data_IF_488190750598
#
_entry.id   IF_488190750598
#
_cell.length_a   1.000
_cell.length_b   1.000
_cell.length_c   1.000
_cell.angle_alpha   90.00
_cell.angle_beta   90.00
_cell.angle_gamma   90.00
#
_symmetry.space_group_name_H-M   'P 1'
#
loop_
_entity.id
_entity.type
_entity.pdbx_description
1 polymer ?
#
# COMPACT_ATOMS: atom_id res chain seq x y z
N UNK A 1 30.57 -20.77 3.45
CA UNK A 1 29.65 -19.98 4.43
C UNK A 1 28.44 -19.53 3.54
N UNK A 2 27.90 -20.21 2.56
CA UNK A 2 26.44 -19.74 1.69
C UNK A 2 25.51 -20.91 2.48
N UNK A 3 25.40 -21.76 3.18
CA UNK A 3 24.62 -23.09 3.10
C UNK A 3 23.71 -22.38 4.57
N UNK A 4 24.11 -21.69 5.05
CA UNK A 4 23.66 -21.05 6.89
C UNK A 4 22.27 -20.39 6.02
N UNK A 5 22.55 -19.37 5.17
CA UNK A 5 21.37 -18.25 4.97
C UNK A 5 20.17 -18.99 4.44
N UNK A 6 20.23 -19.70 3.25
CA UNK A 6 19.11 -20.49 3.26
C UNK A 6 18.21 -21.47 4.07
N UNK A 7 18.84 -22.18 5.11
CA UNK A 7 18.19 -22.45 6.34
C UNK A 7 17.44 -21.32 6.98
N UNK A 8 17.64 -20.37 7.15
CA UNK A 8 17.64 -19.50 8.26
C UNK A 8 16.29 -18.93 7.20
N UNK A 9 16.72 -18.67 6.29
CA UNK A 9 15.82 -17.72 5.19
C UNK A 9 13.99 -18.80 4.86
N UNK A 10 14.46 -20.18 5.55
CA UNK A 10 12.96 -20.63 5.36
C UNK A 10 12.88 -21.32 3.74
N UNK A 11 14.15 -21.22 2.93
CA UNK A 11 14.15 -21.49 1.33
C UNK A 11 13.06 -20.19 0.62
N UNK A 12 12.78 -18.66 1.20
CA UNK A 12 11.99 -17.70 0.99
C UNK A 12 13.30 -16.49 0.88
N UNK A 13 14.01 -16.58 0.13
CA UNK A 13 15.10 -15.29 0.14
C UNK A 13 13.93 -14.52 -0.91
N UNK A 14 13.79 -13.46 0.23
CA UNK A 14 13.16 -12.14 -0.50
C UNK A 14 13.85 -11.36 -1.08
N UNK A 15 13.36 -10.98 -2.41
CA UNK A 15 14.70 -10.86 -3.61
C UNK A 15 14.44 -9.38 -3.86
N UNK A 16 13.86 -8.87 -3.51
CA UNK A 16 13.25 -7.16 -3.53
C UNK A 16 12.45 -6.51 -2.82
N UNK A 17 13.14 -5.92 -2.03
CA UNK A 17 12.44 -4.80 -1.14
C UNK A 17 11.59 -3.75 -1.70
N UNK A 18 10.57 -3.84 -1.17
CA UNK A 18 9.47 -2.77 -1.77
C UNK A 18 8.94 -1.59 -0.33
N UNK A 19 9.54 0.10 -0.72
CA UNK A 19 9.36 0.83 0.07
C UNK A 19 8.06 1.46 -0.47
N UNK A 20 7.18 1.86 0.56
CA UNK A 20 5.88 2.55 0.18
C UNK A 20 5.77 3.44 1.65
N UNK A 21 5.09 4.83 1.54
CA UNK A 21 4.94 6.23 2.50
C UNK A 21 4.36 5.27 3.75
N UNK A 22 3.17 4.59 3.54
CA UNK A 22 2.88 4.69 5.19
C UNK A 22 2.32 3.11 5.36
N UNK A 23 1.40 3.10 6.33
CA UNK A 23 1.06 1.20 6.24
C UNK A 23 -0.49 1.13 5.67
N UNK A 24 -0.96 2.58 4.96
CA UNK A 24 -2.04 2.29 4.26
C UNK A 24 -2.12 1.56 2.93
N UNK A 25 -0.57 2.54 2.42
CA UNK A 25 -0.12 1.86 1.21
C UNK A 25 0.06 0.06 1.11
N UNK A 26 1.13 -0.11 2.38
CA UNK A 26 1.48 -1.29 2.77
C UNK A 26 0.47 -2.38 2.75
N UNK A 27 -1.01 -2.13 3.36
CA UNK A 27 -1.90 -2.98 3.37
C UNK A 27 -2.10 -2.96 1.52
N UNK A 28 -2.57 -2.26 1.34
CA UNK A 28 -3.33 -1.87 0.07
C UNK A 28 -2.21 -2.71 -0.80
N UNK A 29 -1.31 -2.26 -1.20
CA UNK A 29 -0.21 -3.08 -2.29
C UNK A 29 -0.38 -4.66 -1.74
N UNK A 30 -0.27 -4.89 -0.60
CA UNK A 30 -0.40 -6.32 -0.30
C UNK A 30 -1.27 -7.07 -0.36
N UNK A 31 -2.50 -6.46 -0.41
CA UNK A 31 -3.77 -7.33 -0.59
C UNK A 31 -3.87 -7.22 -2.05
N UNK A 32 -3.46 -6.09 -2.47
CA UNK A 32 -3.84 -6.20 -4.35
C UNK A 32 -2.92 -7.37 -5.21
N UNK A 33 -1.63 -7.39 -4.56
CA UNK A 33 -0.64 -8.82 -4.37
C UNK A 33 -1.37 -9.69 -4.38
N UNK A 34 -1.97 -10.28 -2.56
CA UNK A 34 -2.31 -11.41 -2.94
C UNK A 34 -3.40 -12.08 -3.16
N UNK A 35 -4.31 -10.78 -3.80
CA UNK A 35 -5.67 -11.54 -4.69
C UNK A 35 -5.33 -12.14 -6.08
N UNK A 36 -4.33 -11.20 -6.79
CA UNK A 36 -3.97 -10.95 -7.88
C UNK A 36 -2.57 -12.03 -8.52
N UNK A 37 -1.78 -11.62 -7.75
CA UNK A 37 -0.68 -12.62 -8.15
C UNK A 37 0.47 -12.97 -6.22
N UNK A 38 -0.52 -13.68 -5.69
CA UNK A 38 0.15 -14.48 -3.84
C UNK A 38 1.19 -14.74 -3.77
N UNK A 39 1.83 -15.27 -5.53
CA UNK A 39 3.40 -15.90 -5.60
C UNK A 39 4.80 -15.20 -5.57
N UNK A 40 4.27 -13.79 -5.84
CA UNK A 40 5.01 -12.52 -5.78
C UNK A 40 5.21 -12.13 -4.17
N UNK A 41 4.66 -12.27 -3.34
CA UNK A 41 4.50 -12.28 -1.78
C UNK A 41 5.79 -12.81 -1.59
N UNK A 42 5.92 -14.37 -2.13
CA UNK A 42 6.90 -15.46 -1.76
C UNK A 42 8.41 -14.43 -2.13
N UNK A 43 8.01 -13.77 -2.93
CA UNK A 43 9.85 -13.11 -3.25
C UNK A 43 10.12 -11.38 -3.32
N UNK A 44 9.14 -10.85 -2.62
CA UNK A 44 9.01 -9.60 -2.17
C UNK A 44 9.10 -9.11 -0.71
N UNK A 45 9.35 -8.37 -0.25
CA UNK A 45 9.39 -7.77 1.07
C UNK A 45 8.91 -6.33 1.13
N UNK A 46 7.55 -5.51 1.55
CA UNK A 46 6.74 -4.31 1.79
C UNK A 46 7.36 -4.05 3.35
N UNK A 47 7.64 -2.64 3.15
CA UNK A 47 7.70 -2.10 3.95
C UNK A 47 7.29 -0.54 4.25
N UNK A 48 6.78 -0.14 5.25
CA UNK A 48 6.27 1.25 5.13
C UNK A 48 7.46 1.62 6.17
N UNK A 49 7.46 3.23 5.56
CA UNK A 49 9.02 3.49 5.80
C UNK A 49 8.88 5.34 6.58
N UNK A 50 7.55 5.77 5.96
CA UNK A 50 7.48 7.06 6.13
C UNK A 50 6.97 8.22 4.31
N UNK A 51 7.75 9.24 4.82
CA UNK A 51 7.55 10.44 3.73
C UNK A 51 7.86 9.84 2.38
N UNK A 52 7.56 10.46 1.06
CA UNK A 52 8.13 10.28 0.13
C UNK A 52 9.82 10.34 -0.13
N UNK A 53 10.22 11.25 1.13
CA UNK A 53 11.88 11.54 1.11
C UNK A 53 12.62 10.45 1.49
N UNK A 54 11.94 9.86 2.95
CA UNK A 54 12.28 8.39 3.82
C UNK A 54 12.35 7.57 2.43
N UNK A 55 11.10 6.95 2.15
CA UNK A 55 11.03 6.07 1.21
C UNK A 55 12.20 5.98 -0.20
N UNK A 56 12.94 7.16 -0.54
CA UNK A 56 13.64 7.44 -1.33
C UNK A 56 15.11 7.24 -0.92
N UNK A 57 15.38 7.81 0.25
CA UNK A 57 16.02 7.87 1.29
C UNK A 57 16.50 5.97 1.55
N UNK A 58 15.63 5.34 1.91
CA UNK A 58 15.89 3.88 2.41
C UNK A 58 16.27 3.02 0.92
N UNK A 59 15.43 3.28 -0.09
CA UNK A 59 15.39 2.74 -1.45
C UNK A 59 17.17 3.10 -1.89
N UNK A 60 17.78 4.05 -1.76
CA UNK A 60 19.18 4.53 -1.79
C UNK A 60 19.95 3.67 -1.04
N UNK A 61 19.46 3.32 0.45
CA UNK A 61 20.55 2.88 1.78
C UNK A 61 20.40 1.44 0.93
N UNK A 62 18.80 0.69 1.05
CA UNK A 62 19.11 -0.89 0.70
C UNK A 62 19.91 -1.29 -0.46
N UNK A 63 19.51 -0.35 -1.42
CA UNK A 63 20.52 -0.36 -2.65
C UNK A 63 22.00 -0.48 -2.93
N UNK A 64 22.89 0.79 -1.98
CA UNK A 64 23.95 0.86 -1.74
C UNK A 64 24.56 -0.39 -0.69
N UNK A 65 23.55 -0.96 0.16
CA UNK A 65 24.23 -2.74 0.89
C UNK A 65 23.67 -3.95 -0.10
N UNK A 66 23.85 -3.50 -1.42
CA UNK A 66 23.55 -4.56 -2.18
C UNK A 66 22.10 -5.71 -2.36
N UNK A 67 21.44 -4.99 -1.62
CA UNK A 67 19.55 -5.41 -1.51
C UNK A 67 19.05 -4.73 -2.70
N UNK A 68 18.38 -5.01 -3.96
CA UNK A 68 17.25 -4.54 -4.56
C UNK A 68 16.44 -4.19 -3.37
N UNK A 69 16.23 -2.72 -4.15
CA UNK A 69 15.03 -2.45 -3.45
C UNK A 69 14.55 -0.84 -4.56
N UNK A 70 12.85 -1.61 -4.18
CA UNK A 70 12.33 -0.21 -4.93
C UNK A 70 11.49 0.73 -4.14
N UNK A 71 11.33 1.58 -4.70
CA UNK A 71 10.09 2.70 -4.10
C UNK A 71 8.59 2.67 -4.59
N UNK A 72 7.65 2.74 -4.21
CA UNK A 72 6.29 2.53 -4.88
C UNK A 72 5.50 4.00 -4.00
N UNK A 73 5.10 5.30 -4.26
CA UNK A 73 5.12 6.29 -4.22
C UNK A 73 3.68 6.22 -4.05
N UNK A 74 2.77 7.97 -3.49
CA UNK A 74 1.49 8.10 -3.81
C UNK A 74 1.35 8.39 -5.07
N UNK A 75 0.28 8.45 -5.84
CA UNK A 75 -0.19 8.71 -7.09
C UNK A 75 0.04 10.41 -7.75
N UNK A 76 0.03 11.06 -6.68
CA UNK A 76 -0.13 12.29 -6.98
C UNK A 76 2.00 12.93 -7.11
N UNK A 77 2.61 12.04 -6.55
CA UNK A 77 3.77 12.17 -6.38
C UNK A 77 4.58 11.88 -7.83
N UNK A 78 3.95 11.39 -8.59
CA UNK A 78 4.57 10.02 -9.80
C UNK A 78 5.32 9.42 -10.07
N UNK A 79 5.76 9.42 -10.87
CA UNK A 79 6.83 8.66 -10.97
C UNK A 79 7.96 7.81 -11.89
N UNK A 80 9.11 7.30 -11.34
CA UNK A 80 10.76 7.26 -12.08
C UNK A 80 10.77 6.34 -12.21
N UNK A 81 10.52 4.93 -13.23
CA UNK A 81 11.04 3.99 -13.58
C UNK A 81 12.27 3.50 -13.72
N UNK A 82 13.23 4.73 -14.39
CA UNK A 82 14.54 4.07 -14.52
C UNK A 82 15.29 4.57 -13.49
N UNK A 83 14.58 5.00 -12.21
CA UNK A 83 15.55 5.03 -10.84
C UNK A 83 14.65 3.97 -9.93
N UNK A 84 13.85 3.31 -10.31
CA UNK A 84 13.05 2.01 -9.51
C UNK A 84 12.07 2.65 -8.46
N UNK A 85 11.84 3.99 -8.79
CA UNK A 85 10.58 4.80 -8.10
C UNK A 85 8.86 4.53 -8.97
N UNK A 86 7.97 3.85 -7.93
CA UNK A 86 6.89 3.63 -8.79
C UNK A 86 5.99 4.60 -8.06
N UNK A 87 4.86 4.27 -8.61
CA UNK A 87 3.62 4.94 -8.22
C UNK A 87 2.39 4.23 -8.29
N UNK A 88 1.33 4.63 -7.05
CA UNK A 88 0.01 3.71 -7.07
C UNK A 88 -0.66 4.67 -8.48
N UNK A 89 -1.25 3.56 -8.55
CA UNK A 89 -2.39 4.05 -10.07
C UNK A 89 -3.25 5.28 -9.15
N UNK A 90 -3.76 6.14 -10.52
CA UNK A 90 -4.97 7.08 -9.92
C UNK A 90 -4.12 7.99 -9.98
N UNK A 91 -4.74 9.30 -9.27
CA UNK A 91 -4.14 10.49 -9.46
C UNK A 91 -4.00 11.43 -7.81
N UNK A 92 -4.31 10.87 -7.09
CA UNK A 92 -4.72 11.37 -5.42
C UNK A 92 -4.11 9.89 -4.28
N UNK A 93 -3.56 10.54 -3.29
CA UNK A 93 -3.39 9.17 -2.41
C UNK A 93 -4.33 8.13 -2.13
N UNK A 94 -3.97 6.65 -1.99
CA UNK A 94 -4.34 5.99 -1.66
C UNK A 94 -5.47 5.80 -1.12
N UNK A 95 -5.12 6.19 0.11
CA UNK A 95 -6.32 6.38 0.95
C UNK A 95 -7.62 7.85 0.60
N UNK A 96 -7.47 8.19 -0.29
CA UNK A 96 -8.50 9.16 -0.75
C UNK A 96 -9.25 8.47 -1.74
N UNK A 97 -8.32 8.11 -2.86
CA UNK A 97 -8.92 6.89 -4.08
C UNK A 97 -9.80 5.96 -3.08
N UNK A 98 -8.98 5.43 -2.04
CA UNK A 98 -10.27 3.99 -1.39
C UNK A 98 -11.27 4.65 -0.93
N UNK A 99 -10.93 5.76 0.14
CA UNK A 99 -12.11 6.23 0.75
C UNK A 99 -13.33 6.92 -0.19
N UNK A 100 -13.14 7.61 -1.50
CA UNK A 100 -14.16 8.31 -2.14
C UNK A 100 -14.75 7.17 -3.46
N UNK A 101 -13.95 5.74 -3.14
CA UNK A 101 -15.45 5.28 -3.80
C UNK A 101 -17.19 5.00 -3.19
N UNK A 102 -17.93 5.11 -4.01
CA UNK A 102 -18.97 4.97 -3.60
C UNK A 102 -19.31 3.96 -3.51
N UNK A 103 -18.86 2.70 -3.82
CA UNK A 103 -19.17 0.98 -2.66
C UNK A 103 -18.18 0.93 -1.28
N UNK A 104 -17.25 1.97 -1.33
CA UNK A 104 -16.77 1.89 0.20
C UNK A 104 -17.70 1.94 0.81
N UNK A 105 -17.85 3.63 0.47
CA UNK A 105 -19.19 4.67 1.22
C UNK A 105 -20.32 3.77 1.79
N UNK A 106 -20.94 3.25 0.22
CA UNK A 106 -21.77 2.64 0.70
C UNK A 106 -21.70 1.20 1.51
N UNK A 107 -20.31 0.17 1.70
CA UNK A 107 -20.20 -0.38 3.03
C UNK A 107 -20.38 0.36 4.04
N UNK A 108 -19.61 1.38 4.09
CA UNK A 108 -19.16 2.12 5.73
C UNK A 108 -20.72 2.70 6.10
N UNK A 109 -21.42 3.22 5.18
CA UNK A 109 -22.78 3.37 5.93
C UNK A 109 -24.05 2.29 6.14
N UNK A 110 -23.67 1.24 4.78
CA UNK A 110 -24.63 -0.38 5.66
C UNK A 110 -23.83 -0.87 6.59
N UNK A 111 -22.70 -0.33 6.93
CA UNK A 111 -21.83 -1.28 7.79
C UNK A 111 -21.63 -0.82 9.77
N UNK A 112 -21.40 0.41 9.56
CA UNK A 112 -20.97 1.34 10.57
C UNK A 112 -22.23 2.36 10.50
N UNK A 113 -23.38 2.60 9.56
CA UNK A 113 -23.87 3.77 9.92
C UNK A 113 -23.04 5.17 9.92
N UNK A 114 -22.44 4.88 8.77
CA UNK A 114 -21.53 6.61 8.89
C UNK A 114 -20.78 7.14 7.85
N UNK A 115 -21.78 8.28 7.33
CA UNK A 115 -21.79 9.79 6.65
C UNK A 115 -20.34 9.04 5.93
N UNK A 116 -19.18 8.83 5.23
CA UNK A 116 -17.79 9.40 4.93
C UNK A 116 -17.57 10.37 3.96
N UNK A 117 -18.86 11.21 3.41
CA UNK A 117 -18.82 12.20 2.57
C UNK A 117 -18.94 13.39 4.26
N UNK A 118 -19.62 12.81 4.96
CA UNK A 118 -19.65 13.93 6.12
C UNK A 118 -18.02 13.57 6.98
N UNK A 119 -17.14 12.52 6.76
CA UNK A 119 -16.26 12.56 7.04
C UNK A 119 -15.34 13.18 6.41
N UNK A 120 -15.01 13.06 5.19
CA UNK A 120 -14.45 13.92 4.29
C UNK A 120 -14.01 15.58 4.01
N UNK A 121 -15.52 15.91 4.77
CA UNK A 121 -15.89 17.09 4.80
C UNK A 121 -14.98 17.85 6.63
N UNK A 122 -14.63 17.19 7.47
CA UNK A 122 -14.52 17.40 8.67
C UNK A 122 -12.66 18.40 8.24
N UNK A 123 -12.72 19.43 9.09
CA UNK A 123 -11.39 20.23 9.09
C UNK A 123 -10.15 19.41 9.50
N UNK A 124 -10.40 18.27 10.40
CA UNK A 124 -9.53 17.53 10.80
C UNK A 124 -8.92 16.37 9.95
N UNK A 125 -9.46 16.44 9.16
CA UNK A 125 -9.49 15.10 8.07
C UNK A 125 -8.71 15.54 6.53
N UNK A 126 -8.63 17.13 6.83
CA UNK A 126 -7.49 17.76 5.26
C UNK A 126 -6.11 16.56 5.62
N UNK A 127 -6.12 16.35 6.59
CA UNK A 127 -4.37 15.07 6.61
C UNK A 127 -5.25 13.71 6.71
N UNK A 128 -5.29 13.08 5.15
CA UNK A 128 -6.05 11.96 4.46
C UNK A 128 -5.15 10.61 5.31
N UNK A 129 -4.20 10.58 5.89
CA UNK A 129 -3.99 9.24 6.77
C UNK A 129 -4.81 8.94 8.13
N UNK A 130 -5.30 10.24 8.57
CA UNK A 130 -6.59 10.56 9.55
C UNK A 130 -7.81 9.70 9.33
N UNK A 131 -8.27 9.44 8.17
CA UNK A 131 -9.48 9.07 7.63
C UNK A 131 -9.97 7.55 8.49
N UNK A 132 -9.26 6.83 8.56
CA UNK A 132 -9.26 5.29 8.87
C UNK A 132 -9.61 5.45 10.73
N UNK A 133 -8.54 6.33 10.79
CA UNK A 133 -8.70 6.83 12.46
C UNK A 133 -9.63 7.33 12.65
N UNK A 134 -10.43 8.35 11.95
CA UNK A 134 -11.70 9.26 12.29
C UNK A 134 -13.18 7.99 12.09
N UNK A 135 -12.93 7.07 11.56
CA UNK A 135 -13.94 5.80 11.20
C UNK A 135 -13.90 5.32 12.55
N UNK A 136 -12.89 4.36 12.56
CA UNK A 136 -12.42 3.83 13.83
C UNK A 136 -13.01 4.23 15.24
N UNK A 137 -12.25 5.23 15.59
CA UNK A 137 -12.75 5.70 16.66
C UNK A 137 -14.42 6.42 16.54
N UNK A 138 -15.43 6.73 15.01
CA UNK A 138 -16.96 6.78 15.71
C UNK A 138 -16.97 5.29 16.30
N UNK A 139 -16.71 4.13 15.07
CA UNK A 139 -17.08 2.99 15.55
C UNK A 139 -16.33 2.18 16.62
N UNK A 140 -15.83 2.80 17.41
CA UNK A 140 -14.81 2.01 18.95
C UNK A 140 -14.35 0.95 18.49
N UNK A 141 -13.45 0.77 16.94
CA UNK A 141 -12.72 -0.34 16.26
C UNK A 141 -11.28 -0.13 16.48
N UNK A 142 -10.59 -0.34 16.09
CA UNK A 142 -9.26 -0.59 15.12
C UNK A 142 -8.75 -0.33 13.54
N UNK A 143 -7.80 1.03 13.79
CA UNK A 143 -7.78 1.25 12.27
C UNK A 143 -7.03 0.23 11.51
N UNK A 144 -7.04 -0.86 11.84
CA UNK A 144 -6.55 -1.88 11.07
C UNK A 144 -7.74 -3.12 10.59
N UNK A 145 -8.80 -3.13 11.37
CA UNK A 145 -9.51 -3.50 10.96
C UNK A 145 -10.82 -2.47 9.73
N UNK A 146 -10.77 -0.98 9.92
CA UNK A 146 -10.95 -0.56 9.17
C UNK A 146 -10.57 -0.47 7.79
N UNK A 147 -9.25 -0.43 7.83
CA UNK A 147 -7.84 -0.54 6.57
C UNK A 147 -8.88 -1.61 5.94
N UNK A 148 -8.66 -2.87 6.29
CA UNK A 148 -8.88 -4.17 5.78
C UNK A 148 -9.91 -4.29 5.09
N UNK A 149 -10.82 -3.82 5.98
CA UNK A 149 -12.48 -4.04 5.36
C UNK A 149 -12.90 -2.94 3.80
N UNK A 150 -12.14 -1.88 4.07
CA UNK A 150 -12.42 -0.88 2.76
C UNK A 150 -11.52 -1.55 1.90
N UNK A 151 -10.21 -1.84 2.14
CA UNK A 151 -9.38 -1.88 0.97
C UNK A 151 -9.74 -3.28 0.34
N UNK A 152 -10.19 -4.76 1.24
CA UNK A 152 -10.67 -5.57 0.41
C UNK A 152 -12.11 -5.37 -0.44
N UNK A 153 -12.80 -4.44 0.35
CA UNK A 153 -14.16 -4.00 -1.01
C UNK A 153 -13.29 -3.06 -2.20
N UNK A 154 -12.41 -2.63 -1.72
CA UNK A 154 -12.06 -1.65 -3.31
C UNK A 154 -11.43 -2.59 -4.31
N UNK A 155 -10.66 -3.35 -3.79
CA UNK A 155 -9.90 -4.22 -4.55
C UNK A 155 -10.76 -5.00 -5.05
N UNK A 156 -11.78 -5.55 -4.80
CA UNK A 156 -13.06 -6.46 -5.45
C UNK A 156 -13.49 -5.83 -6.46
N UNK A 157 -14.01 -3.98 -6.26
CA UNK A 157 -14.72 -3.85 -7.37
C UNK A 157 -13.80 -2.98 -8.24
N UNK A 158 -12.32 -2.86 -8.62
CA UNK A 158 -11.20 -2.42 -9.37
C UNK A 158 -10.95 -3.43 -10.29
N UNK A 159 -11.15 -3.58 -11.37
CA UNK A 159 -10.58 -4.93 -12.58
C UNK A 159 -9.30 -4.56 -12.61
N UNK A 160 -8.43 -3.84 -13.45
CA UNK A 160 -6.93 -3.91 -14.06
C UNK A 160 -5.95 -2.85 -13.86
N UNK A 161 -6.80 -1.93 -12.57
CA UNK A 161 -5.75 -0.38 -12.74
C UNK A 161 -3.90 -1.04 -12.00
N UNK A 162 -4.15 -2.07 -11.05
CA UNK A 162 -2.69 -2.24 -10.64
C UNK A 162 -2.50 -3.49 -11.57
N UNK A 163 -2.54 -3.64 -12.73
CA UNK A 163 -2.35 -4.54 -13.23
C UNK A 163 -0.52 -4.42 -13.88
N UNK A 164 -0.45 -3.01 -14.29
CA UNK A 164 1.08 -2.54 -14.50
C UNK A 164 2.00 -2.38 -13.68
N UNK A 165 1.68 -1.41 -12.03
CA UNK A 165 2.20 -1.98 -11.46
C UNK A 165 2.42 -3.05 -10.82
N UNK A 166 1.69 -4.30 -10.80
CA UNK A 166 2.26 -5.29 -10.51
C UNK A 166 3.46 -5.86 -11.22
N UNK A 167 3.03 -5.49 -12.61
CA UNK A 167 4.05 -6.20 -13.92
C UNK A 167 5.70 -5.51 -13.83
N UNK A 168 5.56 -4.29 -13.34
CA UNK A 168 7.03 -3.13 -12.97
C UNK A 168 7.45 -4.08 -11.98
N UNK A 169 6.99 -4.55 -10.82
CA UNK A 169 7.23 -5.07 -9.60
C UNK A 169 8.02 -6.24 -9.46
N UNK A 170 7.87 -7.02 -10.32
CA UNK A 170 8.07 -8.41 -10.75
C UNK A 170 9.08 -7.86 -12.04
N UNK A 171 9.46 -7.22 -12.98
CA UNK A 171 10.09 -6.98 -13.46
C UNK A 171 11.95 -6.41 -12.69
N UNK A 172 11.87 -6.20 -11.63
CA UNK A 172 12.75 -5.67 -10.17
C UNK A 172 13.09 -6.94 -9.66
N UNK A 173 12.17 -8.45 -9.77
CA UNK A 173 12.73 -9.39 -8.96
C UNK A 173 14.16 -10.06 -9.64
#
# INVERSE_FOLDING_TARGET
TTHVRSILSSGHVRNLDVCVEDEFAKVLLTEVIRLKKKDLLKAIAIHAIGDKDAVREATCVLNKTGKKSIAVRDADVGQDKKNGLFSFPGTKPPEVEVFSNDNVKSLIDEKYGIDLDWILQRDEVKDHHKIAKCIADEEESSEEVVRAIVIDKYINDIDSEFDELIKDIECCI
#
